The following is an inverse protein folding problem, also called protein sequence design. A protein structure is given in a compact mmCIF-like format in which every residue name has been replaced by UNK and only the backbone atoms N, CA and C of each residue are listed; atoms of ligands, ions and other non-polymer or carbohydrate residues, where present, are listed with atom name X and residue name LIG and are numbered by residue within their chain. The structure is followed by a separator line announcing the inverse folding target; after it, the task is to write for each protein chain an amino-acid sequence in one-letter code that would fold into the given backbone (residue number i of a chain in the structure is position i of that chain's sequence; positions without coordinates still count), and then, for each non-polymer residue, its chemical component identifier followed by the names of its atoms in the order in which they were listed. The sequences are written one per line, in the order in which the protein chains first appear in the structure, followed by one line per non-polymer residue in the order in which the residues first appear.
data_IF_342270985464
#
_entry.id   IF_342270985464
#
_cell.length_a   1.000
_cell.length_b   1.000
_cell.length_c   1.000
_cell.angle_alpha   90.00
_cell.angle_beta   90.00
_cell.angle_gamma   90.00
#
_symmetry.space_group_name_H-M   'P 1'
#
loop_
_entity.id
_entity.type
_entity.pdbx_description
1 polymer ?
#
# COMPACT_ATOMS: atom_id res chain seq x y z
N UNK A 1 23.34 -14.15 -10.45
CA UNK A 1 21.79 -13.83 -10.08
C UNK A 1 22.02 -12.50 -9.27
N UNK A 2 21.92 -11.74 -9.86
CA UNK A 2 21.92 -10.02 -9.46
C UNK A 2 20.78 -9.58 -8.78
N UNK A 3 20.18 -9.76 -7.25
CA UNK A 3 18.85 -9.11 -7.10
C UNK A 3 18.92 -7.86 -7.01
N UNK A 4 17.98 -7.27 -7.94
CA UNK A 4 17.54 -6.12 -8.49
C UNK A 4 17.24 -5.15 -6.95
N UNK A 5 18.22 -4.75 -6.56
CA UNK A 5 17.77 -4.00 -5.27
C UNK A 5 16.68 -2.71 -5.39
N UNK A 6 16.35 -2.54 -3.95
CA UNK A 6 15.12 -1.76 -3.66
C UNK A 6 15.51 -0.30 -5.05
N UNK A 7 14.88 0.04 -5.73
CA UNK A 7 14.73 1.08 -5.81
C UNK A 7 14.54 2.55 -4.99
N UNK A 8 15.72 2.43 -4.47
CA UNK A 8 15.43 4.13 -3.38
C UNK A 8 14.80 5.31 -3.92
N UNK A 9 15.07 5.59 -5.42
CA UNK A 9 14.87 7.09 -5.73
C UNK A 9 13.40 6.74 -5.55
N UNK A 10 12.82 5.55 -6.40
CA UNK A 10 10.94 5.53 -6.31
C UNK A 10 10.69 5.90 -4.67
N UNK A 11 11.09 5.30 -4.07
CA UNK A 11 11.05 5.16 -2.51
C UNK A 11 10.91 7.18 -2.00
N UNK A 12 12.10 7.21 -2.17
CA UNK A 12 12.81 8.45 -1.66
C UNK A 12 11.79 9.76 -2.48
N UNK A 13 11.30 9.27 -3.64
CA UNK A 13 10.91 10.55 -4.53
C UNK A 13 9.32 10.15 -3.98
N UNK A 14 8.56 9.67 -3.14
CA UNK A 14 7.58 9.71 -2.66
C UNK A 14 6.65 11.06 -2.25
N UNK A 15 5.75 11.54 -2.04
CA UNK A 15 5.43 12.92 -1.82
C UNK A 15 5.29 12.50 -0.02
N UNK A 16 6.15 13.59 0.78
CA UNK A 16 6.15 13.70 1.69
C UNK A 16 4.58 13.93 2.55
N UNK A 17 3.77 13.75 3.46
CA UNK A 17 2.91 13.74 4.02
C UNK A 17 2.66 14.24 5.22
N UNK A 18 3.88 15.37 5.60
CA UNK A 18 3.55 15.43 7.19
C UNK A 18 2.54 16.39 7.77
N UNK A 19 1.93 15.87 8.65
CA UNK A 19 0.68 16.73 9.21
C UNK A 19 -0.67 16.23 8.94
N UNK A 20 -0.38 15.59 7.81
CA UNK A 20 -1.65 14.64 6.98
C UNK A 20 -2.38 13.41 7.55
N UNK A 21 -3.78 13.60 7.55
CA UNK A 21 -4.18 12.46 7.58
C UNK A 21 -4.13 11.32 6.75
N UNK A 22 -3.60 9.77 7.68
CA UNK A 22 -3.68 9.07 6.36
C UNK A 22 -4.99 8.22 6.55
N UNK A 23 -5.84 7.66 5.09
CA UNK A 23 -7.10 6.47 5.43
C UNK A 23 -6.78 5.61 4.37
N UNK A 24 -7.28 4.33 5.81
CA UNK A 24 -6.60 2.91 5.00
C UNK A 24 -8.04 2.56 5.01
N UNK A 25 -8.47 1.79 3.72
CA UNK A 25 -9.48 1.29 3.36
C UNK A 25 -9.47 0.10 3.82
N UNK A 26 -9.68 -0.53 4.35
CA UNK A 26 -9.88 -2.41 3.91
C UNK A 26 -11.19 -2.96 2.72
N UNK A 27 -11.19 -4.26 3.37
CA UNK A 27 -12.18 -4.71 1.96
C UNK A 27 -13.36 -5.21 2.97
N UNK A 28 -13.35 -4.82 4.15
CA UNK A 28 -14.20 -5.72 4.46
C UNK A 28 -16.07 -5.28 4.50
N UNK A 29 -17.07 -6.02 4.98
CA UNK A 29 -18.36 -5.62 4.14
C UNK A 29 -19.28 -4.16 4.85
N UNK A 30 -18.33 -3.68 5.86
CA UNK A 30 -18.54 -2.06 6.15
C UNK A 30 -18.68 -1.38 5.50
N UNK A 31 -17.46 -1.39 4.20
CA UNK A 31 -17.26 -0.33 3.48
C UNK A 31 -18.83 -0.10 2.84
N UNK A 32 -19.12 1.48 2.73
CA UNK A 32 -19.94 2.29 1.97
C UNK A 32 -19.65 2.80 0.97
N UNK A 33 -20.26 3.36 -0.13
CA UNK A 33 -19.33 3.87 -1.67
C UNK A 33 -19.60 5.25 -1.22
N UNK A 34 -20.31 5.45 -0.73
CA UNK A 34 -20.97 6.83 -0.32
C UNK A 34 -19.71 7.61 0.73
N UNK A 35 -19.28 6.80 1.51
CA UNK A 35 -18.39 7.20 2.48
C UNK A 35 -17.08 7.22 1.73
N UNK A 36 -16.73 6.19 0.60
CA UNK A 36 -15.35 6.77 0.29
C UNK A 36 -15.14 7.70 -1.02
N UNK A 37 -16.69 8.03 -1.29
CA UNK A 37 -16.43 9.42 -2.42
C UNK A 37 -16.46 10.51 -1.12
N UNK A 38 -16.60 10.62 -0.46
CA UNK A 38 -16.13 11.55 0.45
C UNK A 38 -14.25 11.72 1.02
N UNK A 39 -13.28 10.25 0.59
CA UNK A 39 -12.20 10.53 0.55
C UNK A 39 -11.36 10.81 -0.63
N UNK A 40 -12.31 11.13 -1.40
CA UNK A 40 -11.76 11.78 -2.97
C UNK A 40 -10.30 12.72 -2.76
N UNK A 41 -9.46 12.77 -3.52
CA UNK A 41 -8.39 13.94 -3.22
C UNK A 41 -7.74 14.17 -2.05
N UNK A 42 -8.41 12.49 -0.89
CA UNK A 42 -7.60 12.37 0.27
C UNK A 42 -6.49 11.55 0.38
N UNK A 43 -5.34 11.68 0.82
CA UNK A 43 -4.10 10.60 0.91
C UNK A 43 -4.82 9.43 1.70
N UNK A 44 -5.25 8.44 0.46
CA UNK A 44 -5.69 7.14 1.25
C UNK A 44 -4.85 6.00 0.57
N UNK A 45 -4.86 4.44 1.32
CA UNK A 45 -4.45 3.48 0.80
C UNK A 45 -4.96 2.47 1.15
N UNK A 46 -5.47 1.83 -0.22
CA UNK A 46 -6.42 0.11 0.09
C UNK A 46 -5.26 -1.00 -0.06
N UNK A 47 -5.95 -1.72 -0.53
CA UNK A 47 -5.49 -3.45 -0.72
C UNK A 47 -5.63 -4.00 -1.67
N UNK A 48 -4.53 -4.98 -2.31
CA UNK A 48 -4.72 -5.90 -3.00
C UNK A 48 -5.68 -5.60 -4.06
N UNK A 49 -6.73 -6.43 -4.69
CA UNK A 49 -7.61 -6.02 -6.03
C UNK A 49 -8.71 -4.80 -5.84
N UNK A 50 -8.14 -4.23 -4.92
CA UNK A 50 -9.58 -2.77 -4.61
C UNK A 50 -10.07 -2.31 -6.05
N UNK A 51 -8.87 -1.96 -6.95
CA UNK A 51 -9.48 -2.04 -8.12
C UNK A 51 -10.87 -2.49 -8.97
N UNK A 52 -11.27 -3.63 -8.24
CA UNK A 52 -12.69 -4.33 -8.94
C UNK A 52 -13.97 -3.35 -8.71
N UNK A 53 -13.72 -2.32 -7.97
CA UNK A 53 -14.75 -1.69 -6.80
C UNK A 53 -15.08 -0.25 -7.78
N UNK A 54 -14.42 0.22 -8.81
CA UNK A 54 -14.13 1.20 -9.38
C UNK A 54 -15.08 1.31 -10.06
N UNK A 55 -15.75 0.42 -10.98
CA UNK A 55 -17.11 0.53 -11.55
C UNK A 55 -17.72 1.02 -10.89
N UNK A 56 -18.04 1.21 -9.46
CA UNK A 56 -18.83 1.33 -8.60
C UNK A 56 -19.10 2.69 -8.13
N UNK A 57 -17.49 3.50 -8.15
CA UNK A 57 -17.70 4.38 -7.82
C UNK A 57 -16.28 5.59 -8.27
N UNK A 58 -16.20 6.56 -7.96
CA UNK A 58 -15.45 7.44 -8.46
C UNK A 58 -13.70 7.88 -7.97
N UNK A 59 -14.23 7.12 -6.36
CA UNK A 59 -12.83 7.09 -5.35
C UNK A 59 -11.76 5.95 -6.29
N UNK A 60 -10.79 6.95 -6.14
CA UNK A 60 -9.45 6.17 -6.06
C UNK A 60 -8.20 6.40 -5.31
N UNK A 61 -8.13 5.34 -4.76
CA UNK A 61 -6.42 5.95 -3.72
C UNK A 61 -5.57 6.17 -4.31
N UNK A 62 -4.51 6.69 -3.23
CA UNK A 62 -3.27 7.28 -3.28
C UNK A 62 -2.61 6.12 -3.60
N UNK A 63 -2.38 5.25 -2.53
CA UNK A 63 -1.45 4.49 -2.77
C UNK A 63 -2.46 3.14 -2.85
N UNK A 64 -1.69 1.56 -3.74
CA UNK A 64 -2.27 0.38 -3.59
C UNK A 64 -1.44 -0.74 -3.06
N UNK A 65 -1.52 -1.46 -2.42
CA UNK A 65 -0.33 -2.38 -1.70
C UNK A 65 -1.22 -3.51 -1.44
N UNK A 66 -0.27 -4.17 -1.84
CA UNK A 66 -0.25 -6.07 -1.48
C UNK A 66 1.29 -6.59 -0.84
N UNK A 67 1.03 -7.49 0.17
CA UNK A 67 2.20 -8.18 0.37
C UNK A 67 1.80 -9.26 0.81
N UNK A 68 1.15 -9.66 0.41
CA UNK A 68 0.80 -11.62 0.21
C UNK A 68 1.45 -11.74 -1.23
N UNK A 69 1.88 -12.81 -0.93
CA UNK A 69 2.95 -13.37 -1.98
C UNK A 69 1.87 -14.11 -3.50
N UNK A 70 0.86 -15.03 -2.70
CA UNK A 70 -0.22 -15.83 -3.60
C UNK A 70 -0.87 -14.74 -4.53
N UNK A 71 -0.97 -13.72 -3.93
CA UNK A 71 -2.14 -12.58 -4.39
C UNK A 71 -1.36 -11.71 -5.09
N UNK A 72 0.21 -11.35 -5.19
CA UNK A 72 1.09 -10.64 -6.38
C UNK A 72 1.36 -11.39 -7.07
N UNK A 73 1.24 -12.79 -7.17
CA UNK A 73 2.04 -13.93 -8.32
C UNK A 73 0.78 -14.15 -8.62
N UNK A 74 -0.65 -14.60 -8.72
CA UNK A 74 -1.83 -14.05 -9.32
C UNK A 74 -2.31 -13.89 -9.92
N UNK A 75 -2.12 -12.12 -9.24
CA UNK A 75 -3.27 -10.83 -9.71
C UNK A 75 -2.19 -9.57 -9.61
N UNK A 76 -0.97 -9.85 -9.32
CA UNK A 76 -0.33 -8.81 -9.34
C UNK A 76 0.00 -7.80 -10.53
N UNK A 77 0.03 -8.18 -11.97
CA UNK A 77 0.07 -7.44 -13.09
C UNK A 77 -1.46 -6.85 -13.15
N UNK A 78 -2.54 -7.18 -12.93
CA UNK A 78 -3.63 -6.97 -13.10
C UNK A 78 -4.00 -5.47 -11.90
N UNK A 79 -3.34 -5.54 -11.29
CA UNK A 79 -3.29 -4.57 -9.64
C UNK A 79 -3.07 -3.08 -10.22
N UNK A 80 -1.43 -3.77 -11.00
CA UNK A 80 -0.97 -2.64 -11.52
C UNK A 80 -1.28 -1.78 -12.81
N UNK A 81 -1.90 -2.89 -13.39
CA UNK A 81 -2.48 -2.15 -14.71
C UNK A 81 -3.68 -1.11 -14.72
N UNK A 82 -4.75 -1.77 -13.23
CA UNK A 82 -5.70 -1.08 -13.24
C UNK A 82 -6.17 -0.44 -11.91
N UNK A 83 -4.95 -0.26 -11.40
CA UNK A 83 -4.85 1.04 -10.11
C UNK A 83 -4.31 2.45 -10.77
N UNK A 84 -5.13 3.26 -10.45
CA UNK A 84 -5.35 4.86 -10.86
C UNK A 84 -3.83 5.00 -9.78
N UNK A 85 -3.87 4.68 -8.86
CA UNK A 85 -2.73 5.20 -7.56
C UNK A 85 -1.10 4.66 -8.33
N UNK A 86 -0.24 4.68 -7.15
CA UNK A 86 0.45 4.01 -7.17
C UNK A 86 0.68 3.10 -6.49
N UNK A 87 1.15 2.12 -7.43
CA UNK A 87 1.00 0.28 -6.71
C UNK A 87 2.68 -0.37 -6.11
N UNK A 88 2.25 -0.50 -5.12
CA UNK A 88 3.46 -1.08 -3.88
C UNK A 88 2.93 -2.39 -3.77
N UNK A 89 4.40 -3.24 -4.05
CA UNK A 89 4.59 -4.67 -3.68
C UNK A 89 5.85 -4.38 -2.72
N UNK A 90 4.86 -5.88 -1.49
CA UNK A 90 5.87 -6.08 -0.65
C UNK A 90 6.29 -7.74 -0.20
N UNK A 91 7.28 -8.36 -0.88
CA UNK A 91 7.58 -9.56 -1.00
C UNK A 91 8.96 -9.81 -0.69
N UNK A 92 9.07 -11.09 -0.60
CA UNK A 92 10.55 -11.19 0.05
C UNK A 92 11.44 -11.06 -1.73
N UNK A 93 10.92 -11.73 -2.42
CA UNK A 93 11.52 -11.48 -3.81
C UNK A 93 10.90 -10.20 -4.42
N UNK A 94 11.83 -9.76 -5.12
CA UNK A 94 11.31 -8.43 -6.13
C UNK A 94 10.46 -9.13 -7.46
N UNK A 95 8.38 -8.97 -7.69
CA UNK A 95 8.04 -9.26 -8.48
C UNK A 95 7.93 -9.17 -9.85
N UNK A 96 8.97 -8.05 -10.22
CA UNK A 96 9.22 -7.43 -11.44
C UNK A 96 7.98 -6.90 -12.25
N UNK A 97 7.33 -6.65 -10.98
CA UNK A 97 5.63 -6.15 -12.24
C UNK A 97 6.24 -4.60 -12.41
N UNK A 98 5.46 -4.11 -13.85
CA UNK A 98 6.22 -2.97 -14.58
C UNK A 98 5.00 -2.21 -13.25
N UNK A 99 5.09 -0.60 -13.39
CA UNK A 99 4.39 0.76 -12.84
C UNK A 99 4.28 -0.09 -11.72
N UNK A 100 5.22 -0.52 -10.97
CA UNK A 100 4.99 -1.03 -9.47
C UNK A 100 6.30 -0.63 -8.87
N UNK A 101 6.23 -0.25 -7.64
CA UNK A 101 7.32 -0.27 -6.65
C UNK A 101 7.74 -1.33 -5.92
N UNK A 102 8.41 -1.67 -5.79
CA UNK A 102 8.63 -2.96 -4.74
C UNK A 102 9.82 -2.31 -3.58
N UNK A 103 9.20 -2.75 -2.29
CA UNK A 103 9.56 -2.96 -1.38
C UNK A 103 9.85 -4.08 -0.85
N UNK A 104 11.24 -5.21 -0.14
CA UNK A 104 11.59 -6.05 0.41
C UNK A 104 10.97 -6.53 1.74
N UNK A 105 10.11 -7.73 1.72
CA UNK A 105 9.42 -7.89 2.93
C UNK A 105 10.63 -9.09 3.74
N UNK A 106 10.73 -8.41 4.84
CA UNK A 106 11.99 -9.09 5.95
C UNK A 106 11.50 -9.42 7.47
N UNK A 107 11.51 -10.74 7.82
CA UNK A 107 11.43 -11.11 8.80
C UNK A 107 11.98 -10.80 9.99
N UNK A 108 11.46 -9.95 10.70
CA UNK A 108 12.58 -9.35 12.01
C UNK A 108 11.76 -9.80 13.47
N UNK A 109 11.99 -10.19 14.58
CA UNK A 109 12.07 -9.97 15.96
C UNK A 109 10.72 -9.03 16.04
N UNK A 110 11.20 -7.89 15.89
CA UNK A 110 10.14 -6.51 16.42
C UNK A 110 9.98 -5.44 15.01
N UNK A 111 8.92 -5.28 15.02
CA UNK A 111 7.87 -4.48 14.15
C UNK A 111 8.95 -2.95 14.01
N UNK A 112 9.10 -2.72 13.11
CA UNK A 112 10.28 -1.18 12.80
C UNK A 112 9.68 -0.12 11.98
N UNK A 113 9.27 0.75 12.63
CA UNK A 113 8.71 1.94 11.89
C UNK A 113 10.25 2.79 11.61
N UNK A 114 10.11 3.50 10.07
CA UNK A 114 11.45 4.45 10.00
C UNK A 114 10.79 5.04 9.70
N UNK A 115 11.35 6.61 9.75
CA UNK A 115 11.29 8.03 9.28
C UNK A 115 12.03 8.35 7.68
N UNK A 116 13.21 8.43 8.14
CA UNK A 116 14.37 8.76 6.86
C UNK A 116 14.87 7.93 5.53
N UNK A 117 15.03 6.02 6.31
CA UNK A 117 15.00 5.72 4.94
C UNK A 117 13.94 3.99 5.05
N UNK A 118 13.33 3.54 4.28
CA UNK A 118 12.33 2.71 4.08
C UNK A 118 13.39 1.88 3.28
N UNK A 119 14.37 0.82 3.87
CA UNK A 119 14.93 -0.29 2.84
C UNK A 119 13.84 -1.62 2.97
N UNK A 120 12.95 -1.56 3.73
CA UNK A 120 12.25 -3.33 4.09
C UNK A 120 11.19 -2.82 4.68
N UNK A 121 10.18 -3.81 4.41
CA UNK A 121 8.71 -3.68 5.77
C UNK A 121 9.12 -4.91 6.16
N UNK A 122 8.27 -5.32 7.55
CA UNK A 122 8.14 -6.11 8.38
C UNK A 122 6.97 -6.65 8.26
N UNK A 123 6.93 -8.09 8.12
CA UNK A 123 5.52 -8.68 8.21
C UNK A 123 4.67 -8.52 9.56
N UNK A 124 3.55 -7.92 9.47
CA UNK A 124 3.29 -8.24 10.83
C UNK A 124 1.41 -8.29 10.89
N UNK A 125 0.95 -9.08 10.21
CA UNK A 125 -0.47 -9.48 10.14
C UNK A 125 -1.56 -8.82 9.22
N UNK A 126 -0.63 -8.31 8.29
CA UNK A 126 -1.40 -8.10 6.65
C UNK A 126 -1.24 -6.71 6.40
N UNK A 127 -1.50 -6.67 4.69
CA UNK A 127 -0.91 -5.99 3.93
C UNK A 127 -1.63 -4.07 4.21
N UNK A 128 -2.83 -4.45 5.54
CA UNK A 128 -2.60 -3.30 6.13
C UNK A 128 -1.67 -2.46 7.05
N UNK A 129 -0.99 -3.04 7.45
CA UNK A 129 0.06 -3.14 8.72
C UNK A 129 1.00 -2.50 7.75
N UNK A 130 1.54 -3.55 6.65
CA UNK A 130 2.74 -2.39 5.59
C UNK A 130 2.27 -0.91 4.88
N UNK A 131 1.13 -0.96 4.92
CA UNK A 131 0.78 0.77 4.78
C UNK A 131 0.68 1.73 5.34
N UNK A 132 0.63 1.47 6.89
CA UNK A 132 0.87 1.75 8.03
C UNK A 132 2.32 1.94 8.22
N UNK A 133 3.19 1.33 8.07
CA UNK A 133 4.76 1.41 7.70
C UNK A 133 5.13 2.11 6.83
N UNK A 134 5.06 2.00 5.70
CA UNK A 134 4.94 2.99 4.16
C UNK A 134 3.97 4.61 4.90
N UNK A 135 3.13 4.63 5.29
CA UNK A 135 2.63 6.19 5.90
C UNK A 135 3.53 6.91 6.75
N UNK A 136 4.09 6.14 8.04
CA UNK A 136 4.46 6.47 8.63
C UNK A 136 5.94 7.04 7.98
N UNK A 137 6.65 5.70 7.39
CA UNK A 137 8.13 7.00 6.44
C UNK A 137 7.50 8.35 6.05
N UNK A 138 6.33 8.15 5.31
CA UNK A 138 5.87 9.38 4.58
C UNK A 138 5.87 10.49 5.00
N UNK A 139 5.73 10.29 6.60
CA UNK A 139 5.36 11.48 7.63
C UNK A 139 3.94 11.18 8.52
N UNK A 140 2.96 10.13 7.97
CA UNK A 140 2.13 10.55 8.57
C UNK A 140 2.11 9.79 9.90
N UNK A 141 1.36 10.20 10.96
CA UNK A 141 0.98 9.94 12.01
C UNK A 141 -0.33 9.71 12.74
N UNK A 142 -0.95 10.62 12.10
CA UNK A 142 -2.67 10.02 12.42
C UNK A 142 -2.98 9.06 11.05
N UNK A 143 -3.84 8.08 11.79
CA UNK A 143 -4.35 6.87 10.79
C UNK A 143 -5.96 7.14 10.86
N UNK A 144 -6.66 6.75 10.17
CA UNK A 144 -8.28 6.00 10.28
C UNK A 144 -8.29 4.66 9.66
N UNK A 145 -8.95 4.05 9.88
CA UNK A 145 -8.77 2.89 9.43
C UNK A 145 -10.44 2.45 9.05
N UNK A 146 -10.85 2.52 7.97
CA UNK A 146 -12.13 2.03 7.04
C UNK A 146 -12.52 0.93 6.93
N UNK A 147 -13.58 0.38 7.12
CA UNK A 147 -13.93 -1.12 6.45
C UNK A 147 -12.67 -2.36 7.06
N UNK A 148 -12.07 -2.12 8.05
CA UNK A 148 -11.15 -3.26 8.14
C UNK A 148 -11.95 -4.07 9.33
N UNK A 149 -12.60 -4.51 8.97
CA UNK A 149 -13.68 -5.60 9.72
C UNK A 149 -12.73 -7.03 9.57
N UNK A 150 -13.07 -7.69 10.63
CA UNK A 150 -12.72 -9.22 11.32
C UNK A 150 -13.84 -10.33 11.40
#
# INVERSE_FOLDING_TARGET
MYRKGVDYNQLQGLPKAHGETGFLVGNGPSVQVDDLEKLNGRLSFCCNRFHMAYPTMSFRPTYTLAADRQMINDFGQEIAENSDGRVIYTDKENPCIDNSIWVPLVHRENLVFRRSRLSHMTPGGGTLLTAIQLGYFLGIRKFILYGVDH
#
